data_IF_447287657031
#
_entry.id   IF_447287657031
#
_cell.length_a   1.000
_cell.length_b   1.000
_cell.length_c   1.000
_cell.angle_alpha   90.00
_cell.angle_beta   90.00
_cell.angle_gamma   90.00
#
_symmetry.space_group_name_H-M   'P 1'
#
loop_
_entity.id
_entity.type
_entity.pdbx_description
1 polymer ?
#
# COMPACT_ATOMS: atom_id res chain seq x y z
N UNK A 1 28.52 4.47 -48.45
CA UNK A 1 27.18 5.17 -48.33
C UNK A 1 26.40 5.24 -49.75
N UNK A 2 25.35 4.44 -49.69
CA UNK A 2 24.59 4.43 -51.14
C UNK A 2 23.84 5.65 -51.00
N UNK A 3 24.03 6.67 -51.74
CA UNK A 3 23.10 7.95 -52.45
C UNK A 3 21.76 7.06 -52.45
N UNK A 4 20.52 6.43 -51.40
CA UNK A 4 19.10 6.46 -51.85
C UNK A 4 18.67 7.58 -52.42
N UNK A 5 18.85 8.03 -53.56
CA UNK A 5 17.93 9.08 -54.86
C UNK A 5 16.61 8.35 -53.99
N UNK A 6 15.53 9.42 -53.18
CA UNK A 6 14.12 9.09 -53.31
C UNK A 6 13.60 9.18 -54.35
N UNK A 7 13.47 8.66 -55.29
CA UNK A 7 13.06 8.69 -56.49
C UNK A 7 13.03 7.54 -57.58
N UNK A 8 11.95 6.46 -57.25
CA UNK A 8 11.47 6.02 -58.33
C UNK A 8 9.84 5.91 -58.74
N UNK A 9 9.55 6.57 -59.42
CA UNK A 9 7.99 6.02 -60.21
C UNK A 9 8.23 4.67 -61.09
N UNK A 10 8.26 3.60 -60.49
CA UNK A 10 7.87 2.64 -61.04
C UNK A 10 6.56 2.62 -61.65
N UNK A 11 6.86 2.54 -62.99
CA UNK A 11 5.90 2.63 -64.81
C UNK A 11 4.26 1.72 -63.81
N UNK A 12 3.58 3.11 -64.44
CA UNK A 12 2.17 3.05 -64.60
C UNK A 12 0.76 3.27 -63.98
N UNK A 13 1.15 4.31 -62.74
CA UNK A 13 0.05 4.99 -62.33
C UNK A 13 1.17 5.98 -61.45
N UNK A 14 1.07 7.34 -61.82
CA UNK A 14 1.56 7.96 -60.55
C UNK A 14 0.69 9.43 -60.02
N UNK A 15 0.55 9.62 -59.43
CA UNK A 15 -0.03 10.41 -57.72
C UNK A 15 1.60 10.91 -57.36
N UNK A 16 1.43 11.80 -58.06
CA UNK A 16 2.47 12.82 -57.27
C UNK A 16 2.81 12.49 -55.61
N UNK A 17 4.08 11.81 -55.11
CA UNK A 17 4.21 11.89 -53.76
C UNK A 17 3.98 13.18 -53.06
N UNK A 18 2.44 13.23 -52.55
CA UNK A 18 3.02 14.18 -51.74
C UNK A 18 3.63 14.94 -50.17
N UNK A 19 4.11 15.54 -49.34
CA UNK A 19 4.87 14.77 -48.35
C UNK A 19 3.23 14.51 -47.26
N UNK A 20 2.17 14.70 -47.52
CA UNK A 20 0.89 13.89 -46.78
C UNK A 20 1.21 12.23 -47.09
N UNK A 21 0.89 12.09 -48.24
CA UNK A 21 1.18 10.34 -48.82
C UNK A 21 2.71 9.85 -47.94
N UNK A 22 3.77 10.59 -47.77
CA UNK A 22 5.01 9.85 -47.32
C UNK A 22 4.85 10.18 -45.54
N UNK A 23 4.11 11.01 -44.90
CA UNK A 23 4.09 11.13 -43.44
C UNK A 23 2.27 10.03 -43.44
N UNK A 24 2.12 9.56 -44.03
CA UNK A 24 1.01 8.70 -43.84
C UNK A 24 1.87 6.78 -44.16
N UNK A 25 2.38 6.69 -44.75
CA UNK A 25 3.00 5.62 -45.24
C UNK A 25 4.22 5.51 -43.83
N UNK A 26 4.77 6.67 -43.23
CA UNK A 26 5.45 6.62 -42.39
C UNK A 26 4.43 6.45 -40.93
N UNK A 27 3.29 6.48 -40.64
CA UNK A 27 2.59 6.31 -39.59
C UNK A 27 1.95 5.47 -39.64
N UNK A 28 2.35 4.47 -40.74
CA UNK A 28 1.77 3.01 -40.77
C UNK A 28 2.32 1.95 -39.61
N UNK A 29 3.60 2.19 -39.33
CA UNK A 29 3.49 1.36 -37.67
C UNK A 29 3.90 2.39 -36.69
N UNK A 30 4.14 2.04 -35.45
CA UNK A 30 3.97 2.35 -34.39
C UNK A 30 5.81 3.00 -34.10
N UNK A 31 6.05 4.41 -33.74
CA UNK A 31 7.04 5.25 -34.06
C UNK A 31 7.28 5.63 -32.50
N UNK A 32 8.74 5.88 -32.07
CA UNK A 32 8.75 7.14 -30.76
C UNK A 32 9.68 7.95 -31.65
N UNK A 33 10.07 8.16 -33.02
CA UNK A 33 11.03 9.22 -33.63
C UNK A 33 10.54 10.40 -33.79
N UNK A 34 11.16 11.78 -33.48
CA UNK A 34 10.90 12.90 -34.10
C UNK A 34 11.60 13.48 -35.29
N UNK A 35 10.87 14.05 -36.12
CA UNK A 35 11.41 14.76 -36.84
C UNK A 35 11.42 16.07 -36.81
N UNK A 36 12.37 17.12 -36.73
CA UNK A 36 12.77 18.18 -37.03
C UNK A 36 12.84 19.07 -38.46
N UNK A 37 12.07 19.58 -38.75
CA UNK A 37 12.17 20.71 -39.78
C UNK A 37 11.38 22.03 -39.59
N UNK A 38 11.97 23.35 -40.55
CA UNK A 38 11.67 24.57 -40.03
C UNK A 38 11.39 24.84 -38.55
N UNK A 39 12.25 24.02 -37.33
CA UNK A 39 12.00 24.71 -36.30
C UNK A 39 11.20 23.87 -35.86
N UNK A 40 10.25 23.15 -35.97
CA UNK A 40 8.67 22.41 -35.47
C UNK A 40 9.44 21.23 -35.49
N UNK A 41 8.69 20.69 -34.22
CA UNK A 41 9.16 19.15 -33.97
C UNK A 41 7.79 18.55 -34.38
N UNK A 42 7.97 17.23 -35.28
CA UNK A 42 6.87 16.47 -35.45
C UNK A 42 7.10 15.01 -34.94
N UNK A 43 6.14 14.59 -34.30
CA UNK A 43 6.31 13.13 -33.55
C UNK A 43 4.96 12.47 -33.89
N UNK A 44 5.66 11.47 -34.09
CA UNK A 44 4.04 10.56 -34.62
C UNK A 44 3.98 9.80 -33.43
N UNK A 45 2.65 9.49 -33.55
CA UNK A 45 1.88 8.55 -32.26
C UNK A 45 2.55 7.06 -32.05
N UNK A 46 2.35 6.31 -30.97
CA UNK A 46 3.18 5.49 -30.23
C UNK A 46 2.47 4.06 -30.93
N UNK A 47 1.38 4.20 -31.27
CA UNK A 47 0.68 3.48 -32.41
C UNK A 47 0.16 4.13 -33.95
N UNK A 48 -0.08 2.61 -34.65
CA UNK A 48 -0.02 2.47 -35.79
C UNK A 48 -1.18 3.33 -36.66
N UNK A 49 -1.10 4.49 -37.41
CA UNK A 49 -2.50 5.05 -37.48
C UNK A 49 -2.48 6.37 -36.63
N UNK A 50 -1.83 6.62 -36.01
CA UNK A 50 -2.57 7.82 -34.92
C UNK A 50 -2.30 8.94 -35.19
N UNK A 51 -1.40 9.39 -36.27
CA UNK A 51 -1.56 10.62 -36.83
C UNK A 51 -0.69 11.17 -36.97
N UNK A 52 0.22 12.43 -36.70
CA UNK A 52 1.26 13.02 -36.33
C UNK A 52 0.80 14.77 -35.51
N UNK A 53 1.91 14.59 -34.47
CA UNK A 53 1.55 15.86 -33.33
C UNK A 53 2.36 16.82 -34.08
N UNK A 54 2.16 18.37 -33.93
CA UNK A 54 3.38 18.66 -33.84
C UNK A 54 3.82 20.10 -32.55
N UNK A 55 5.17 20.00 -32.12
CA UNK A 55 4.90 20.81 -30.68
C UNK A 55 5.92 22.28 -32.01
N UNK A 56 5.36 23.13 -31.49
CA UNK A 56 5.73 24.90 -31.70
C UNK A 56 6.35 25.72 -30.70
N UNK A 57 7.59 25.97 -30.64
CA UNK A 57 8.94 26.19 -29.62
C UNK A 57 8.27 27.70 -29.84
N UNK A 58 7.29 28.43 -29.37
CA UNK A 58 6.98 29.52 -29.50
C UNK A 58 7.65 30.60 -28.71
N UNK A 59 8.10 31.32 -29.70
CA UNK A 59 9.28 32.44 -29.61
C UNK A 59 8.37 33.55 -29.09
N UNK A 60 8.65 34.59 -28.37
CA UNK A 60 8.09 35.78 -27.40
C UNK A 60 7.79 36.53 -29.21
N UNK A 61 8.34 36.42 -29.80
CA UNK A 61 7.45 37.51 -31.31
C UNK A 61 5.77 36.74 -32.01
N UNK A 62 6.11 35.60 -31.51
CA UNK A 62 4.69 34.91 -32.14
C UNK A 62 3.56 34.98 -30.69
N UNK A 63 4.05 35.30 -29.87
CA UNK A 63 3.18 35.19 -28.66
C UNK A 63 2.31 37.39 -28.64
N UNK A 64 3.63 38.23 -28.81
CA UNK A 64 3.65 39.52 -29.43
C UNK A 64 2.42 39.42 -30.30
N UNK A 65 2.35 38.37 -31.58
CA UNK A 65 1.95 39.07 -32.76
C UNK A 65 0.22 38.28 -32.54
N UNK A 66 0.08 37.31 -32.00
CA UNK A 66 -1.28 36.57 -31.45
C UNK A 66 -1.89 37.45 -30.68
N UNK A 67 -1.19 38.34 -29.30
CA UNK A 67 -1.90 39.05 -28.41
C UNK A 67 -2.28 40.57 -28.90
N UNK A 68 -1.68 40.68 -30.40
CA UNK A 68 -1.91 42.04 -30.62
C UNK A 68 -3.27 42.03 -31.63
N UNK A 69 -3.23 40.75 -31.98
CA UNK A 69 -4.46 40.57 -33.13
C UNK A 69 -6.34 40.92 -32.63
N UNK A 70 -5.91 41.31 -31.19
CA UNK A 70 -7.22 40.86 -30.43
C UNK A 70 -8.24 39.79 -29.98
N UNK A 71 -7.07 38.69 -30.44
CA UNK A 71 -7.66 37.30 -30.07
C UNK A 71 -6.99 37.54 -28.64
N UNK A 72 -8.27 36.70 -27.65
CA UNK A 72 -8.08 35.87 -26.46
C UNK A 72 -6.37 34.86 -26.34
N UNK A 73 -5.28 35.44 -25.56
CA UNK A 73 -4.02 34.35 -25.76
C UNK A 73 -4.19 33.53 -24.56
N UNK A 74 -4.11 32.61 -24.02
CA UNK A 74 -3.48 32.01 -22.94
C UNK A 74 -2.17 31.59 -23.02
N UNK A 75 -1.31 31.87 -21.46
CA UNK A 75 -0.33 30.96 -21.73
C UNK A 75 -0.25 30.31 -20.66
N UNK A 76 0.20 29.39 -20.89
CA UNK A 76 -0.20 28.46 -19.38
C UNK A 76 1.64 28.10 -19.04
N UNK A 77 1.86 28.77 -17.78
CA UNK A 77 3.46 28.75 -17.04
C UNK A 77 3.11 27.61 -16.06
N UNK A 78 3.61 26.20 -16.54
CA UNK A 78 4.37 25.28 -16.12
C UNK A 78 5.56 24.99 -15.86
N UNK A 79 6.33 25.35 -14.02
CA UNK A 79 7.53 25.21 -13.83
C UNK A 79 7.22 24.17 -12.30
N UNK A 80 7.95 22.95 -12.46
CA UNK A 80 8.05 22.36 -11.01
C UNK A 80 6.68 21.60 -10.19
N UNK A 81 5.85 21.52 -11.28
CA UNK A 81 4.39 20.68 -10.92
C UNK A 81 3.15 21.66 -10.72
N UNK A 82 3.58 23.08 -10.88
CA UNK A 82 2.37 24.21 -10.94
C UNK A 82 2.61 24.55 -11.90
N UNK A 83 1.16 24.83 -12.74
CA UNK A 83 0.45 25.21 -13.99
C UNK A 83 -0.58 26.06 -13.50
N UNK A 84 -0.15 27.46 -14.19
CA UNK A 84 -0.70 28.54 -14.28
C UNK A 84 -1.52 28.64 -15.28
N UNK A 85 -2.59 29.35 -16.04
CA UNK A 85 -3.10 29.54 -16.92
C UNK A 85 -3.70 31.29 -16.87
N UNK A 86 -2.64 32.00 -18.23
CA UNK A 86 -2.71 33.05 -17.93
C UNK A 86 -3.94 33.65 -19.49
N UNK A 87 -4.90 34.13 -19.00
CA UNK A 87 -5.48 34.56 -20.49
C UNK A 87 -4.91 36.10 -20.61
N UNK A 88 -4.65 36.41 -21.47
CA UNK A 88 -4.10 38.00 -22.19
C UNK A 88 -5.92 38.26 -23.21
N UNK A 89 -6.32 39.35 -22.68
CA UNK A 89 -7.18 40.05 -23.73
C UNK A 89 -6.41 41.33 -23.58
N UNK A 90 -6.32 41.33 -25.49
CA UNK A 90 -6.19 42.50 -26.16
C UNK A 90 -4.66 42.69 -25.36
N UNK A 91 -3.97 42.02 -25.16
CA UNK A 91 -2.45 42.06 -24.50
C UNK A 91 -2.64 42.86 -22.77
N UNK A 92 -3.40 42.65 -21.94
CA UNK A 92 -3.53 42.50 -20.98
C UNK A 92 -4.40 41.41 -20.11
N UNK A 93 -3.80 41.17 -19.44
CA UNK A 93 -4.19 39.91 -17.94
C UNK A 93 -4.79 40.30 -17.09
N UNK A 94 -6.17 39.88 -17.19
CA UNK A 94 -7.27 39.98 -16.30
C UNK A 94 -6.97 40.04 -14.73
N UNK A 95 -6.15 38.96 -14.38
CA UNK A 95 -5.54 38.65 -13.53
C UNK A 95 -4.20 38.74 -13.32
N UNK A 96 -3.56 40.18 -12.31
CA UNK A 96 -2.47 40.40 -12.18
C UNK A 96 -1.80 40.48 -10.75
N UNK A 97 -2.75 40.09 -10.37
CA UNK A 97 -1.95 39.35 -8.54
C UNK A 97 -1.89 38.16 -8.41
N UNK A 98 -1.01 37.38 -7.18
CA UNK A 98 -1.06 36.09 -6.72
C UNK A 98 -1.64 36.05 -5.78
N UNK A 99 -2.23 35.48 -5.33
CA UNK A 99 -3.04 35.41 -3.50
C UNK A 99 -2.33 34.21 -3.12
N UNK A 100 -2.73 33.84 -1.40
CA UNK A 100 -1.74 33.10 -0.79
C UNK A 100 -2.03 31.79 -0.79
N UNK A 101 -2.94 31.47 -1.48
CA UNK A 101 -2.89 30.00 -2.19
C UNK A 101 -2.19 29.68 -3.68
N UNK A 102 -0.71 31.05 -3.64
CA UNK A 102 -0.26 30.52 -5.10
C UNK A 102 -1.46 30.78 -6.71
N UNK A 103 -2.81 31.05 -6.23
CA UNK A 103 -3.41 31.28 -7.15
C UNK A 103 -3.30 32.63 -7.92
N UNK A 104 -3.93 32.67 -9.27
CA UNK A 104 -3.99 34.12 -10.28
C UNK A 104 -5.20 34.87 -9.83
N UNK A 105 -5.09 36.07 -9.87
CA UNK A 105 -6.66 37.21 -9.10
C UNK A 105 -6.30 38.20 -9.63
N UNK A 106 -7.26 39.13 -10.03
CA UNK A 106 -8.09 40.39 -10.40
C UNK A 106 -7.90 41.13 -9.17
N UNK A 107 -8.21 40.50 -8.36
CA UNK A 107 -7.88 41.15 -6.48
C UNK A 107 -6.80 41.91 -6.17
N UNK A 108 -6.46 43.17 -6.34
CA UNK A 108 -4.91 43.41 -5.46
C UNK A 108 -4.89 43.58 -4.23
N UNK A 109 -6.42 44.09 -3.47
CA UNK A 109 -6.17 44.26 -2.30
C UNK A 109 -8.01 44.09 -1.99
N UNK A 110 -8.19 43.37 -0.76
CA UNK A 110 -9.29 43.42 -0.37
C UNK A 110 -8.95 43.45 1.59
N UNK A 111 -9.78 44.21 2.62
CA UNK A 111 -9.43 44.41 3.70
C UNK A 111 -10.56 43.50 4.49
N UNK A 112 -10.40 42.71 5.54
CA UNK A 112 -11.19 42.37 6.61
C UNK A 112 -11.17 42.75 7.92
N UNK A 113 -12.61 43.20 8.45
CA UNK A 113 -12.29 44.51 9.55
C UNK A 113 -13.17 42.76 10.82
N UNK A 114 -12.25 42.35 11.54
CA UNK A 114 -12.55 41.66 12.94
C UNK A 114 -12.95 42.49 14.35
N UNK A 115 -13.88 41.82 14.94
CA UNK A 115 -14.43 42.39 16.32
C UNK A 115 -14.07 41.40 17.14
N UNK A 116 -13.94 41.85 18.34
CA UNK A 116 -13.47 40.86 19.69
C UNK A 116 -14.34 41.29 20.87
N UNK A 117 -14.66 39.74 21.20
CA UNK A 117 -15.89 40.12 22.16
C UNK A 117 -15.25 40.31 23.33
N UNK A 118 -15.58 41.26 24.05
CA UNK A 118 -14.67 41.50 25.81
C UNK A 118 -15.38 40.49 26.35
N UNK A 119 -15.94 39.41 26.51
CA UNK A 119 -16.17 38.64 27.69
C UNK A 119 -15.59 37.73 27.75
N UNK A 120 -15.83 37.15 26.28
CA UNK A 120 -14.96 35.45 25.94
C UNK A 120 -13.56 35.74 25.49
N UNK A 121 -13.33 36.74 25.15
CA UNK A 121 -12.25 37.02 23.92
C UNK A 121 -11.88 36.39 22.56
N UNK A 122 -13.82 36.02 22.04
CA UNK A 122 -13.79 34.98 20.77
C UNK A 122 -13.32 36.46 19.88
N UNK A 123 -12.73 36.16 18.69
CA UNK A 123 -12.70 37.15 17.54
C UNK A 123 -13.40 36.40 16.70
N UNK A 124 -14.05 37.57 15.80
CA UNK A 124 -15.18 37.45 14.73
C UNK A 124 -15.11 38.21 13.49
N UNK A 125 -15.31 37.68 12.18
CA UNK A 125 -15.22 38.75 11.02
C UNK A 125 -16.64 39.76 11.27
N UNK A 126 -16.45 41.02 11.36
CA UNK A 126 -17.44 41.86 11.32
C UNK A 126 -18.03 42.73 9.86
N UNK A 127 -16.96 42.67 9.04
CA UNK A 127 -17.15 43.25 7.59
C UNK A 127 -15.93 42.83 6.90
N UNK A 128 -15.85 43.26 5.64
CA UNK A 128 -14.82 43.20 4.89
C UNK A 128 -15.45 43.90 3.51
N UNK A 129 -14.27 43.87 2.23
CA UNK A 129 -14.30 44.55 1.07
C UNK A 129 -14.46 43.35 -0.12
N UNK A 130 -13.80 42.18 0.37
CA UNK A 130 -13.69 41.23 -0.55
C UNK A 130 -14.66 40.65 -1.60
N UNK A 131 -14.76 40.17 -2.64
CA UNK A 131 -16.17 39.44 -3.41
C UNK A 131 -15.44 37.76 -3.71
N UNK A 132 -16.84 37.30 -4.22
CA UNK A 132 -16.55 35.66 -4.34
C UNK A 132 -15.59 35.28 -3.83
N UNK A 133 -14.64 34.60 -4.28
CA UNK A 133 -13.74 34.03 -2.73
C UNK A 133 -13.04 34.06 -1.65
N UNK A 134 -13.04 35.89 -2.39
CA UNK A 134 -12.46 36.80 -1.00
C UNK A 134 -13.83 37.46 -0.05
N UNK A 135 -14.87 37.26 -0.18
CA UNK A 135 -15.90 37.69 0.63
C UNK A 135 -15.82 37.54 1.59
N UNK A 136 -15.88 38.25 2.58
CA UNK A 136 -15.52 38.23 4.24
C UNK A 136 -17.13 37.20 5.05
N UNK A 137 -16.73 36.63 5.50
CA UNK A 137 -17.90 35.12 6.19
C UNK A 137 -18.21 36.35 7.29
N UNK A 138 -18.62 37.10 7.36
CA UNK A 138 -19.19 38.13 8.06
C UNK A 138 -20.12 36.90 9.39
N UNK A 139 -19.71 37.42 11.19
CA UNK A 139 -19.63 36.48 11.69
C UNK A 139 -19.49 35.14 12.14
N UNK A 140 -18.63 34.89 11.17
CA UNK A 140 -17.25 33.94 11.37
C UNK A 140 -16.32 34.39 12.32
N UNK A 141 -16.10 33.26 12.89
CA UNK A 141 -14.92 32.99 14.48
C UNK A 141 -13.71 32.99 13.01
N UNK A 142 -13.12 33.73 13.78
CA UNK A 142 -11.40 33.94 13.30
C UNK A 142 -10.42 33.13 13.90
N UNK A 143 -9.53 32.42 13.60
CA UNK A 143 -8.49 31.65 13.95
C UNK A 143 -7.12 32.48 13.29
N UNK A 144 -5.89 31.56 14.00
CA UNK A 144 -4.99 32.03 13.91
C UNK A 144 -4.24 30.66 12.96
N UNK A 145 -3.72 31.12 11.54
CA UNK A 145 -3.42 30.00 10.50
C UNK A 145 -1.71 30.02 10.77
N UNK A 146 -1.01 28.72 10.67
CA UNK A 146 -0.47 28.24 10.68
C UNK A 146 1.53 29.40 10.26
N UNK A 147 0.99 30.01 9.61
CA UNK A 147 1.93 31.26 8.97
C UNK A 147 1.63 32.29 10.11
N UNK A 148 0.78 32.34 10.78
CA UNK A 148 0.35 33.68 11.62
C UNK A 148 -0.29 34.38 11.10
N UNK A 149 -1.52 34.41 9.99
CA UNK A 149 -2.51 35.45 9.69
C UNK A 149 -4.07 34.64 10.23
N UNK A 150 -5.02 35.73 10.17
CA UNK A 150 -6.44 35.35 10.18
C UNK A 150 -7.07 34.76 9.28
N UNK A 151 -7.51 34.13 9.71
CA UNK A 151 -8.35 32.90 9.19
C UNK A 151 -9.87 32.41 9.05
N UNK A 152 -10.73 32.64 8.96
CA UNK A 152 -12.32 31.83 8.86
C UNK A 152 -12.39 30.02 8.81
N UNK A 153 -11.16 30.26 8.15
CA UNK A 153 -11.03 28.69 8.07
C UNK A 153 -10.79 27.79 9.39
N UNK A 154 -11.42 26.96 9.69
CA UNK A 154 -11.07 26.57 11.37
C UNK A 154 -9.87 25.73 11.18
N UNK A 155 -8.98 26.58 12.02
CA UNK A 155 -7.25 26.21 11.83
C UNK A 155 -6.88 24.70 13.04
N UNK A 156 -8.15 23.97 13.08
CA UNK A 156 -7.71 23.15 13.49
C UNK A 156 -6.24 22.10 13.47
N UNK A 157 -5.66 22.21 14.34
CA UNK A 157 -4.10 21.36 14.12
C UNK A 157 -4.17 19.83 13.65
N UNK A 158 -5.19 19.72 13.13
CA UNK A 158 -5.45 18.39 12.77
C UNK A 158 -6.53 18.61 11.39
N UNK A 159 -6.14 17.88 10.60
CA UNK A 159 -7.22 17.37 9.06
C UNK A 159 -8.49 16.70 10.14
N UNK A 160 -9.85 17.66 9.79
CA UNK A 160 -11.10 17.67 10.36
C UNK A 160 -10.95 15.82 9.76
N UNK A 161 -11.16 14.99 11.05
CA UNK A 161 -11.47 13.71 10.24
C UNK A 161 -12.83 13.81 10.18
N UNK A 162 -13.32 13.19 8.81
CA UNK A 162 -14.70 13.20 8.85
C UNK A 162 -15.11 12.11 9.93
N UNK A 163 -15.89 12.14 10.52
CA UNK A 163 -16.17 11.17 11.82
C UNK A 163 -15.50 10.64 12.45
N UNK A 164 -14.35 11.36 13.47
CA UNK A 164 -13.27 10.87 14.42
C UNK A 164 -14.22 9.49 14.89
N UNK A 165 -15.68 9.45 15.56
CA UNK A 165 -15.85 8.88 16.20
C UNK A 165 -16.37 7.15 15.63
N UNK A 166 -16.27 7.26 14.36
CA UNK A 166 -16.29 6.41 13.37
C UNK A 166 -15.06 5.52 13.13
N UNK A 167 -13.98 6.27 13.08
CA UNK A 167 -12.48 6.14 12.40
C UNK A 167 -12.47 5.09 14.04
N UNK A 168 -12.76 5.56 15.30
CA UNK A 168 -12.26 5.08 16.29
C UNK A 168 -13.26 3.56 16.76
N UNK A 169 -14.35 3.42 16.47
CA UNK A 169 -15.36 2.67 15.73
C UNK A 169 -14.72 1.45 15.50
N UNK A 170 -13.88 1.67 14.30
CA UNK A 170 -13.62 0.77 13.25
C UNK A 170 -11.88 0.31 13.73
N UNK A 171 -11.37 0.66 15.01
CA UNK A 171 -10.05 0.82 15.23
C UNK A 171 -10.83 -0.26 16.87
N UNK A 172 -11.20 -0.32 17.76
CA UNK A 172 -11.98 -0.75 18.15
C UNK A 172 -12.62 -2.11 18.07
N UNK A 173 -13.38 -1.91 16.95
CA UNK A 173 -13.64 -3.57 16.21
C UNK A 173 -12.55 -4.04 16.06
N UNK A 174 -11.54 -3.66 15.53
CA UNK A 174 -10.01 -4.44 14.99
C UNK A 174 -9.73 -5.15 16.21
N UNK A 175 -9.51 -4.41 17.17
CA UNK A 175 -8.71 -4.58 18.62
C UNK A 175 -9.95 -5.99 19.27
N UNK A 176 -11.10 -5.62 19.36
CA UNK A 176 -12.37 -6.74 19.59
C UNK A 176 -12.06 -8.25 18.46
N UNK A 177 -11.87 -7.95 17.55
CA UNK A 177 -11.92 -8.81 16.37
C UNK A 177 -10.59 -10.14 17.03
N UNK A 178 -9.80 -9.26 17.30
CA UNK A 178 -8.34 -9.92 17.46
C UNK A 178 -8.23 -10.55 19.12
N UNK A 179 -9.52 -9.82 20.09
CA UNK A 179 -9.14 -10.41 21.12
C UNK A 179 -10.10 -11.50 21.00
N UNK A 180 -11.40 -11.66 20.42
CA UNK A 180 -11.89 -12.73 19.66
C UNK A 180 -11.17 -14.07 19.46
N UNK A 181 -10.53 -13.72 19.07
CA UNK A 181 -9.31 -14.48 18.38
C UNK A 181 -8.78 -15.53 18.96
N UNK A 182 -8.25 -14.57 19.50
CA UNK A 182 -6.96 -14.82 20.82
C UNK A 182 -7.71 -15.25 22.23
N UNK A 183 -9.52 -15.57 22.26
CA UNK A 183 -10.40 -16.55 23.13
C UNK A 183 -10.45 -17.21 21.92
N UNK A 184 -10.53 -17.77 21.53
CA UNK A 184 -10.75 -18.79 20.88
C UNK A 184 -9.67 -19.83 20.63
N UNK A 185 -8.45 -19.35 20.68
CA UNK A 185 -7.28 -19.18 20.53
C UNK A 185 -7.42 -20.38 22.04
N UNK A 186 -7.22 -19.93 22.97
CA UNK A 186 -7.25 -20.19 24.73
C UNK A 186 -8.29 -21.70 24.78
N UNK A 187 -9.15 -21.38 24.53
CA UNK A 187 -10.70 -22.48 24.35
C UNK A 187 -10.10 -23.71 23.23
N UNK A 188 -9.73 -23.40 22.18
CA UNK A 188 -8.41 -24.32 21.70
C UNK A 188 -7.37 -25.45 23.02
N UNK A 189 -6.43 -24.58 23.25
CA UNK A 189 -5.38 -25.05 23.96
C UNK A 189 -6.08 -25.57 25.27
N UNK A 190 -7.14 -25.22 25.71
CA UNK A 190 -7.64 -26.02 27.37
C UNK A 190 -8.55 -27.31 26.88
N UNK A 191 -8.89 -27.50 25.71
CA UNK A 191 -9.03 -28.44 25.15
C UNK A 191 -8.62 -29.68 24.84
N UNK A 192 -7.32 -28.98 24.17
CA UNK A 192 -6.17 -29.64 23.87
C UNK A 192 -4.81 -30.48 25.11
N UNK A 193 -5.02 -29.48 26.00
CA UNK A 193 -4.73 -30.03 26.81
C UNK A 193 -5.57 -30.70 27.64
N UNK A 194 -6.78 -30.83 28.05
CA UNK A 194 -7.55 -31.62 28.35
C UNK A 194 -7.46 -33.45 27.77
N UNK A 195 -7.67 -32.85 26.41
CA UNK A 195 -7.18 -34.03 25.71
C UNK A 195 -5.89 -35.11 25.80
N UNK A 196 -5.08 -34.05 25.94
CA UNK A 196 -3.72 -34.76 26.16
C UNK A 196 -3.05 -35.26 27.60
N UNK A 197 -3.98 -34.29 28.60
CA UNK A 197 -4.13 -34.78 29.83
C UNK A 197 -4.53 -36.69 30.22
N UNK A 198 -6.17 -36.40 29.44
CA UNK A 198 -6.48 -37.96 29.40
C UNK A 198 -5.86 -38.60 28.34
N UNK A 199 -5.24 -38.56 27.79
CA UNK A 199 -3.57 -39.08 27.02
C UNK A 199 -3.10 -39.80 27.64
N UNK A 200 -2.48 -38.92 28.17
CA UNK A 200 -1.49 -39.28 28.88
C UNK A 200 -1.78 -40.58 30.43
N UNK A 201 -2.85 -39.72 31.14
CA UNK A 201 -3.17 -40.75 31.72
C UNK A 201 -3.58 -42.48 31.00
N UNK A 202 -3.88 -42.20 30.14
CA UNK A 202 -4.77 -43.89 29.54
C UNK A 202 -3.04 -44.90 29.35
N UNK A 203 -2.20 -43.75 28.78
CA UNK A 203 -0.95 -44.35 27.94
C UNK A 203 0.11 -44.75 29.70
N UNK A 204 0.01 -43.91 30.12
CA UNK A 204 0.66 -44.37 31.30
C UNK A 204 -0.05 -45.66 32.21
N UNK A 205 -1.62 -45.81 32.31
CA UNK A 205 -2.33 -47.16 33.18
C UNK A 205 -1.89 -47.83 32.20
N UNK A 206 -2.10 -47.82 31.07
CA UNK A 206 -1.03 -48.68 29.32
C UNK A 206 -0.03 -49.46 29.82
N UNK A 207 1.18 -48.50 29.95
CA UNK A 207 2.42 -48.92 30.33
C UNK A 207 2.56 -49.22 31.48
N UNK A 208 2.00 -49.00 32.63
CA UNK A 208 2.09 -49.90 34.01
C UNK A 208 1.65 -51.39 33.98
N UNK A 209 0.34 -51.31 33.26
CA UNK A 209 -0.17 -52.56 32.81
C UNK A 209 0.89 -53.52 32.24
N UNK A 210 1.53 -52.96 30.98
CA UNK A 210 2.05 -54.14 30.34
C UNK A 210 3.72 -53.88 31.34
N UNK A 211 4.29 -53.65 32.05
CA UNK A 211 5.81 -53.68 32.90
C UNK A 211 4.93 -54.24 34.43
N UNK A 212 4.22 -54.02 34.55
CA UNK A 212 3.63 -54.90 36.01
C UNK A 212 3.59 -56.03 35.98
N UNK A 213 3.16 -56.41 34.38
CA UNK A 213 2.42 -57.97 33.99
C UNK A 213 3.90 -58.75 33.77
N UNK A 214 4.37 -57.79 32.51
CA UNK A 214 6.25 -58.18 32.54
C UNK A 214 7.04 -59.21 33.59
N UNK A 215 6.88 -57.92 34.76
CA UNK A 215 7.57 -58.19 35.57
C UNK A 215 7.12 -59.02 36.61
N UNK A 216 5.68 -58.90 36.75
CA UNK A 216 4.61 -60.25 37.56
C UNK A 216 5.67 -61.26 36.84
N UNK A 217 5.62 -61.98 35.90
CA UNK A 217 6.19 -63.32 35.02
C UNK A 217 7.48 -63.50 35.37
N UNK A 218 8.17 -62.41 34.88
CA UNK A 218 10.02 -62.20 35.24
C UNK A 218 10.10 -62.90 36.42
N UNK A 219 9.65 -62.15 37.56
CA UNK A 219 9.52 -62.41 38.72
C UNK A 219 9.01 -63.45 39.39
N UNK A 220 8.08 -64.59 38.82
CA UNK A 220 7.83 -65.69 39.02
C UNK A 220 8.48 -66.66 38.11
N UNK A 221 9.14 -66.40 36.99
CA UNK A 221 10.16 -67.32 35.85
C UNK A 221 11.64 -67.48 37.16
N UNK A 222 12.09 -65.97 37.70
CA UNK A 222 12.82 -65.94 38.23
C UNK A 222 13.22 -66.92 39.66
N UNK A 223 11.81 -66.85 40.64
CA UNK A 223 11.48 -67.21 41.49
C UNK A 223 11.50 -68.70 41.52
N UNK A 224 11.07 -69.08 40.30
CA UNK A 224 10.63 -70.88 39.68
C UNK A 224 11.75 -71.03 39.90
N UNK A 225 13.02 -70.40 38.58
CA UNK A 225 14.43 -71.07 38.46
C UNK A 225 15.27 -71.05 39.71
N UNK A 226 15.06 -70.44 40.92
CA UNK A 226 15.90 -70.58 42.43
C UNK A 226 14.98 -71.14 42.68
N UNK A 227 13.73 -71.50 42.81
CA UNK A 227 13.24 -72.68 43.46
C UNK A 227 13.96 -74.22 42.86
N UNK A 228 13.73 -73.90 41.66
CA UNK A 228 14.78 -75.07 41.14
C UNK A 228 15.95 -75.16 41.48
N UNK A 229 16.77 -74.51 41.01
CA UNK A 229 18.33 -74.36 41.73
C UNK A 229 18.51 -75.32 43.06
N UNK A 230 17.61 -75.01 44.20
CA UNK A 230 17.64 -74.85 45.83
C UNK A 230 16.90 -76.43 45.46
N UNK A 231 16.24 -76.86 44.74
CA UNK A 231 15.47 -78.63 44.54
C UNK A 231 16.08 -79.03 44.09
N UNK A 232 17.00 -78.28 43.61
CA UNK A 232 17.77 -79.97 42.23
C UNK A 232 19.44 -79.96 43.08
N UNK A 233 20.06 -79.11 44.18
CA UNK A 233 20.95 -79.03 44.79
C UNK A 233 20.42 -79.99 45.95
N UNK A 234 19.49 -79.76 46.30
CA UNK A 234 18.85 -80.62 47.75
C UNK A 234 18.70 -82.09 46.90
N UNK A 235 17.65 -82.25 46.01
CA UNK A 235 17.79 -83.75 44.92
C UNK A 235 19.10 -84.64 45.10
N UNK A 236 20.53 -83.31 44.35
CA UNK A 236 21.65 -84.22 44.47
C UNK A 236 22.47 -84.24 45.48
N UNK A 237 21.78 -83.99 46.46
CA UNK A 237 22.80 -84.29 48.05
C UNK A 237 21.91 -85.44 48.39
N UNK A 238 20.67 -85.80 47.74
CA UNK A 238 19.97 -86.84 48.38
C UNK A 238 20.31 -88.02 47.50
N UNK A 239 20.08 -88.06 45.87
CA UNK A 239 20.87 -88.91 44.97
C UNK A 239 22.06 -89.63 45.51
N UNK A 240 22.77 -88.25 45.77
CA UNK A 240 24.17 -88.93 46.12
C UNK A 240 24.14 -89.22 47.92
N UNK A 241 23.55 -89.46 48.92
CA UNK A 241 23.10 -90.35 49.75
C UNK A 241 22.75 -91.36 49.86
N UNK A 242 21.82 -91.60 48.84
CA UNK A 242 21.32 -93.11 48.54
C UNK A 242 22.16 -93.79 48.03
N UNK A 243 22.80 -93.20 47.01
CA UNK A 243 23.73 -94.11 46.42
C UNK A 243 25.30 -94.61 47.81
N UNK A 244 25.16 -94.11 48.48
CA UNK A 244 26.48 -94.16 49.42
C UNK A 244 25.81 -95.64 50.11
N UNK A 245 24.35 -94.71 50.24
CA UNK A 245 23.31 -96.31 51.27
C UNK A 245 23.76 -97.19 50.72
N UNK A 246 23.21 -97.43 49.08
CA UNK A 246 23.37 -98.61 48.21
C UNK A 246 24.79 -99.41 48.05
N UNK A 247 25.61 -98.97 48.37
CA UNK A 247 27.39 -99.05 48.48
C UNK A 247 27.46 -99.85 50.13
N UNK A 248 26.78 -99.01 50.57
CA UNK A 248 27.02 -99.81 52.12
C UNK A 248 26.09 -100.82 52.42
N UNK A 249 25.45 -101.63 51.93
CA UNK A 249 24.11 -102.60 51.78
C UNK A 249 25.04 -103.89 50.69
N UNK A 250 26.20 -103.20 49.99
CA UNK A 250 26.45 -104.22 49.28
C UNK A 250 28.19 -104.93 49.55
N UNK A 251 27.78 -104.29 51.14
CA UNK A 251 29.61 -105.05 51.68
C UNK A 251 29.31 -105.82 52.73
#
# INVERSE_FOLDING_TARGET
>A
MVSGVLTTNKGTATTQATMESLFDAADKDAHTDTITFGGKTYAFGNTAGSGFTYKDTVSADKVLTDTKASATATVNLSSGGLAATVTLAKGVSAATFVDNDNEMTGVANYTTTYAVDKNNGEVTVKSGTGTGKYAAEVGSKAYVSADGKLTTKTTSKGSVTEEPLKALDNALSQVDALRSDLGAVQNRFDSTITNLGSTINNLSSARSRIEDADYATEVSNMSRAQILQQAGTSVLAQANQVTQNVLSLLR
#
